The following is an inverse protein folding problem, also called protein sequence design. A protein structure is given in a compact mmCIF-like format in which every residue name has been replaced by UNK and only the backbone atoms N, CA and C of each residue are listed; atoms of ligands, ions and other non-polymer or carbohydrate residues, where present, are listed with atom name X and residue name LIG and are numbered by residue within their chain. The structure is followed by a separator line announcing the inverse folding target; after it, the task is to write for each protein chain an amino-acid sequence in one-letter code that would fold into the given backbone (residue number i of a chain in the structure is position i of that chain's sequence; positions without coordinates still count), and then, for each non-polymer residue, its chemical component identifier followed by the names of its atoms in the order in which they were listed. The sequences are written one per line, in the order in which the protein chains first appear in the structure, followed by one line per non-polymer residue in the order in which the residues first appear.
data_IF_763899489081
#
_entry.id   IF_763899489081
#
_cell.length_a   1.000
_cell.length_b   1.000
_cell.length_c   1.000
_cell.angle_alpha   90.00
_cell.angle_beta   90.00
_cell.angle_gamma   90.00
#
_symmetry.space_group_name_H-M   'P 1'
#
loop_
_entity.id
_entity.type
_entity.pdbx_description
1 polymer ?
#
# COMPACT_ATOMS: atom_id res chain seq x y z
N UNK A 1 9.40 25.20 -9.55
CA UNK A 1 8.81 24.29 -8.63
C UNK A 1 8.03 23.06 -9.33
N UNK A 2 8.50 21.80 -8.57
CA UNK A 2 6.69 20.99 -9.62
C UNK A 2 5.96 20.62 -8.62
N UNK A 3 4.85 20.72 -9.52
CA UNK A 3 3.49 19.98 -9.57
C UNK A 3 3.88 18.75 -9.24
N UNK A 4 2.41 18.13 -8.10
CA UNK A 4 1.97 17.38 -8.12
C UNK A 4 1.40 16.71 -9.75
N UNK A 5 1.71 15.31 -9.96
CA UNK A 5 1.94 14.34 -11.16
C UNK A 5 1.49 13.31 -10.92
N UNK A 6 0.37 12.62 -11.75
CA UNK A 6 0.07 11.06 -12.07
C UNK A 6 1.05 10.59 -13.18
N UNK A 7 1.94 9.90 -13.69
CA UNK A 7 2.32 9.90 -14.53
C UNK A 7 2.42 8.44 -15.49
N UNK A 8 1.86 7.84 -16.59
CA UNK A 8 1.37 6.69 -17.38
C UNK A 8 2.69 6.25 -18.07
N UNK A 9 3.23 5.23 -18.14
CA UNK A 9 4.37 5.04 -18.97
C UNK A 9 4.00 3.75 -19.58
N UNK A 10 4.07 3.52 -20.65
CA UNK A 10 4.20 1.62 -21.82
C UNK A 10 5.14 1.24 -20.41
N UNK A 11 4.45 -0.33 -20.87
CA UNK A 11 4.80 -1.43 -20.31
C UNK A 11 6.27 -2.17 -20.80
N UNK A 12 6.45 -1.51 -21.80
CA UNK A 12 7.74 -1.53 -22.25
C UNK A 12 9.10 -0.41 -22.41
N UNK A 13 8.29 0.25 -21.17
CA UNK A 13 9.06 1.63 -21.32
C UNK A 13 10.45 1.57 -20.70
N UNK A 14 11.71 1.82 -21.35
CA UNK A 14 13.05 1.69 -21.05
C UNK A 14 13.72 3.04 -20.91
N UNK A 15 14.60 2.66 -19.52
CA UNK A 15 16.12 4.05 -19.49
C UNK A 15 14.91 5.06 -19.33
N UNK A 16 15.11 5.99 -19.87
CA UNK A 16 14.58 7.72 -19.68
C UNK A 16 13.19 8.22 -20.63
N UNK A 17 12.58 7.04 -20.76
CA UNK A 17 11.25 7.04 -21.56
C UNK A 17 10.40 8.45 -20.82
N UNK A 18 9.69 9.03 -22.01
CA UNK A 18 8.89 10.26 -21.69
C UNK A 18 7.43 9.33 -21.03
N UNK A 19 6.42 9.97 -20.53
CA UNK A 19 5.40 9.39 -20.26
C UNK A 19 4.37 9.51 -21.10
N UNK A 20 3.77 8.81 -21.74
CA UNK A 20 2.18 8.79 -22.43
C UNK A 20 1.38 9.28 -21.67
N UNK A 21 0.85 9.69 -20.71
CA UNK A 21 0.04 10.06 -19.90
C UNK A 21 0.29 11.01 -18.53
N UNK A 22 -0.07 12.15 -18.36
CA UNK A 22 0.53 12.61 -16.94
C UNK A 22 -1.05 13.55 -16.74
N UNK A 23 -1.34 13.07 -15.11
CA UNK A 23 -2.24 14.08 -14.63
C UNK A 23 -1.72 15.51 -13.97
N UNK A 24 -1.84 16.63 -14.18
CA UNK A 24 -1.11 17.67 -13.64
C UNK A 24 -1.54 18.78 -13.80
N UNK A 25 -1.51 19.37 -12.92
CA UNK A 25 -1.69 20.93 -12.77
C UNK A 25 -3.24 21.28 -11.69
N UNK A 26 -3.64 22.65 -11.27
CA UNK A 26 -4.79 22.90 -10.31
C UNK A 26 -6.12 22.37 -10.41
N UNK A 27 -6.48 22.06 -11.48
CA UNK A 27 -7.70 21.08 -11.12
C UNK A 27 -7.19 19.84 -10.95
N UNK A 28 -6.42 19.34 -10.59
CA UNK A 28 -6.47 17.39 -10.53
C UNK A 28 -6.59 17.83 -9.24
N UNK A 29 -6.60 18.80 -8.25
CA UNK A 29 -6.61 18.80 -6.47
C UNK A 29 -5.53 17.59 -6.05
N UNK A 30 -4.57 17.35 -6.54
CA UNK A 30 -3.51 16.55 -6.00
C UNK A 30 -2.60 16.79 -5.21
N UNK A 31 -2.83 16.25 -4.36
CA UNK A 31 -1.33 16.78 -3.46
C UNK A 31 0.43 16.80 -3.41
N UNK A 32 0.83 17.41 -3.04
CA UNK A 32 2.43 17.45 -3.42
C UNK A 32 2.86 16.24 -2.29
N UNK A 33 2.48 15.16 -1.68
CA UNK A 33 2.72 14.43 -0.51
C UNK A 33 1.80 12.79 -0.66
N UNK A 34 1.24 12.91 -1.40
CA UNK A 34 -0.04 11.73 -1.51
C UNK A 34 1.56 10.72 -1.92
N UNK A 35 1.28 9.25 -1.63
CA UNK A 35 2.10 8.46 -1.77
C UNK A 35 1.58 7.29 -2.14
N UNK A 36 0.15 7.01 -2.57
CA UNK A 36 -0.40 6.00 -2.99
C UNK A 36 -1.46 6.24 -4.09
N UNK A 37 -1.79 5.63 -4.87
CA UNK A 37 -2.21 5.19 -6.39
C UNK A 37 -3.00 3.79 -6.17
N UNK A 38 -4.87 3.86 -6.10
CA UNK A 38 -5.29 2.57 -6.64
C UNK A 38 -5.81 2.29 -7.98
N UNK A 39 -5.64 1.61 -8.28
CA UNK A 39 -6.43 1.32 -9.69
C UNK A 39 -7.37 0.51 -10.02
N UNK A 40 -8.37 0.91 -9.75
CA UNK A 40 -10.03 0.05 -10.00
C UNK A 40 -9.66 -0.76 -11.90
N UNK A 41 -9.45 -1.16 -11.99
CA UNK A 41 -9.18 -1.51 -14.02
C UNK A 41 -10.72 -2.45 -14.10
N UNK A 42 -11.41 -2.65 -13.29
CA UNK A 42 -13.13 -3.00 -13.62
C UNK A 42 -13.89 -1.92 -13.88
N UNK A 43 -13.60 -0.83 -13.33
CA UNK A 43 -14.70 0.29 -13.66
C UNK A 43 -13.78 1.71 -14.22
N UNK A 44 -12.57 1.16 -14.78
CA UNK A 44 -11.64 2.34 -15.31
C UNK A 44 -11.43 3.33 -14.39
N UNK A 45 -11.06 3.55 -12.99
CA UNK A 45 -10.84 4.51 -12.23
C UNK A 45 -9.75 4.33 -11.50
N UNK A 46 -9.03 6.07 -11.03
CA UNK A 46 -7.87 5.98 -10.49
C UNK A 46 -8.48 6.22 -9.21
N UNK A 47 -7.73 6.02 -7.97
CA UNK A 47 -8.38 6.36 -6.76
C UNK A 47 -7.39 6.74 -5.72
N UNK A 48 -6.94 7.99 -5.50
CA UNK A 48 -5.85 8.91 -5.19
C UNK A 48 -6.10 9.41 -3.45
N UNK A 49 -5.53 9.14 -2.55
CA UNK A 49 -5.50 9.85 -1.38
C UNK A 49 -4.75 11.64 -1.36
N UNK A 50 -5.54 12.72 -0.99
CA UNK A 50 -5.35 13.55 -0.68
C UNK A 50 -5.39 14.11 0.79
N UNK A 51 -3.98 13.38 1.39
CA UNK A 51 -4.03 13.69 2.84
C UNK A 51 -3.78 15.35 3.67
N UNK A 52 -3.68 16.17 2.45
CA UNK A 52 -3.79 17.52 3.37
C UNK A 52 -5.34 18.26 2.54
N UNK A 53 -6.08 17.87 2.49
CA UNK A 53 -7.19 17.80 2.00
C UNK A 53 -8.28 17.17 2.90
N UNK A 54 -7.92 15.99 3.09
CA UNK A 54 -8.49 14.78 3.88
C UNK A 54 -9.57 14.49 2.96
N UNK A 55 -9.09 14.03 2.00
CA UNK A 55 -10.30 13.54 0.77
C UNK A 55 -9.77 12.09 0.07
N UNK A 56 -10.38 11.53 -0.70
CA UNK A 56 -10.39 11.16 -1.67
C UNK A 56 -10.38 11.29 -2.84
N UNK A 57 -9.65 11.48 -3.54
CA UNK A 57 -9.91 12.21 -5.19
C UNK A 57 -10.15 10.40 -6.49
N UNK A 58 -11.10 10.50 -7.20
CA UNK A 58 -11.20 9.64 -8.12
C UNK A 58 -11.38 10.51 -9.05
N UNK A 59 -10.20 9.75 -10.04
CA UNK A 59 -10.18 10.42 -11.51
C UNK A 59 -10.69 8.96 -12.43
N UNK A 60 -10.95 9.32 -13.84
CA UNK A 60 -11.44 8.38 -15.19
C UNK A 60 -9.98 8.08 -14.83
N UNK A 61 -9.76 6.83 -15.45
CA UNK A 61 -8.47 6.09 -15.25
C UNK A 61 -8.04 6.39 -16.77
N UNK A 62 -8.28 7.19 -17.76
CA UNK A 62 -7.91 7.37 -19.53
C UNK A 62 -7.72 9.47 -18.79
N UNK A 63 -7.80 9.62 -17.78
CA UNK A 63 -7.85 10.98 -17.63
C UNK A 63 -6.28 11.24 -17.93
N UNK A 64 -6.35 12.41 -18.08
CA UNK A 64 -4.99 13.30 -19.02
C UNK A 64 -4.89 14.99 -18.69
N UNK A 65 -3.50 15.54 -18.72
CA UNK A 65 -3.77 16.73 -18.41
C UNK A 65 -3.81 17.20 -16.92
N UNK A 66 -4.59 18.26 -16.94
CA UNK A 66 -4.71 19.29 -16.12
C UNK A 66 -6.74 18.88 -15.81
N UNK A 67 -7.19 17.26 -15.83
CA UNK A 67 -8.31 17.27 -15.40
C UNK A 67 -8.80 16.85 -14.20
N UNK A 68 -10.17 17.42 -14.00
CA UNK A 68 -10.55 17.30 -12.36
C UNK A 68 -10.71 15.82 -12.28
N UNK A 69 -10.79 15.59 -10.73
CA UNK A 69 -11.19 13.99 -10.41
C UNK A 69 -12.95 13.95 -10.65
N UNK A 70 -12.97 12.81 -11.48
CA UNK A 70 -14.72 12.71 -11.53
C UNK A 70 -15.45 12.68 -10.23
N UNK A 71 -14.75 12.23 -9.05
CA UNK A 71 -16.06 12.69 -7.76
C UNK A 71 -14.57 12.78 -6.44
N UNK A 72 -14.90 13.37 -5.52
CA UNK A 72 -14.13 13.78 -4.41
C UNK A 72 -14.54 13.48 -3.33
N UNK A 73 -14.46 12.25 -2.43
CA UNK A 73 -14.97 12.01 -1.30
C UNK A 73 -14.55 12.85 -0.30
N UNK A 74 -14.82 14.17 0.53
CA UNK A 74 -14.31 14.86 1.61
C UNK A 74 -15.45 15.70 1.85
N UNK A 75 -15.30 15.83 3.31
CA UNK A 75 -16.36 16.88 4.11
C UNK A 75 -15.75 16.34 5.94
N UNK A 76 -16.73 16.95 6.58
CA UNK A 76 -16.61 16.39 8.14
C UNK A 76 -17.65 15.50 8.30
N UNK A 77 -18.53 14.71 7.86
CA UNK A 77 -19.29 13.65 8.09
C UNK A 77 -18.09 12.24 7.43
N UNK A 78 -17.39 12.75 6.11
CA UNK A 78 -16.45 11.60 5.89
C UNK A 78 -15.70 10.84 6.93
N UNK A 79 -15.29 11.70 8.09
CA UNK A 79 -14.18 11.29 9.19
C UNK A 79 -12.69 11.27 8.52
N UNK A 80 -12.53 11.45 7.71
CA UNK A 80 -10.88 11.49 6.80
C UNK A 80 -10.05 12.82 7.49
N UNK A 81 -9.32 12.21 8.41
CA UNK A 81 -8.43 12.63 9.36
C UNK A 81 -6.59 12.70 8.66
N UNK A 82 -6.03 12.07 8.03
CA UNK A 82 -4.83 12.02 7.70
C UNK A 82 -4.65 10.31 6.76
N UNK A 83 -5.37 10.99 5.68
CA UNK A 83 -5.39 9.42 4.17
C UNK A 83 -4.06 9.91 3.29
N UNK A 84 -3.78 8.45 3.49
CA UNK A 84 -2.28 8.51 2.89
C UNK A 84 -2.21 6.92 2.22
N UNK A 85 -3.11 6.38 1.98
CA UNK A 85 -3.41 4.83 1.48
C UNK A 85 -5.70 4.71 0.88
N UNK A 86 -5.40 4.12 -0.28
CA UNK A 86 -6.89 3.15 -0.01
C UNK A 86 -6.49 2.66 -0.96
N UNK A 87 -7.35 1.57 -0.54
CA UNK A 87 -7.18 0.17 -1.08
C UNK A 87 -9.16 0.08 -2.26
N UNK A 88 -9.03 -0.32 -3.10
CA UNK A 88 -10.07 -0.54 -3.74
C UNK A 88 -10.50 -1.54 -3.87
N UNK A 89 -11.94 -2.15 -3.62
CA UNK A 89 -12.89 -3.23 -3.51
C UNK A 89 -13.54 -3.14 -5.22
N UNK A 90 -13.33 -3.79 -6.04
CA UNK A 90 -14.08 -3.53 -7.28
C UNK A 90 -15.21 -3.99 -7.83
N UNK A 91 -14.86 -5.35 -6.97
CA UNK A 91 -15.80 -6.39 -7.49
C UNK A 91 -17.52 -6.10 -6.45
N UNK A 92 -17.29 -5.29 -4.84
CA UNK A 92 -18.28 -4.51 -4.52
C UNK A 92 -18.39 -2.91 -4.24
N UNK A 93 -17.52 -2.63 -5.20
CA UNK A 93 -17.70 -0.82 -5.22
C UNK A 93 -17.36 -0.76 -4.23
N UNK A 94 -16.61 -0.51 -2.84
CA UNK A 94 -15.90 -0.17 -1.92
C UNK A 94 -14.37 0.54 -2.31
N UNK A 95 -14.07 1.81 -1.37
CA UNK A 95 -13.55 2.07 -0.71
C UNK A 95 -12.80 2.05 0.40
N UNK A 96 -11.40 1.57 0.74
CA UNK A 96 -11.02 1.48 2.08
C UNK A 96 -9.87 2.16 2.52
N UNK A 97 -9.94 2.83 3.84
CA UNK A 97 -9.12 3.68 3.73
C UNK A 97 -8.27 3.42 5.48
N UNK A 98 -6.98 3.08 5.46
CA UNK A 98 -6.59 3.56 6.99
C UNK A 98 -6.53 5.02 7.67
N UNK A 99 -6.87 5.25 8.80
CA UNK A 99 -6.93 6.58 9.32
C UNK A 99 -6.09 6.40 10.78
N UNK A 100 -4.56 6.52 10.53
CA UNK A 100 -3.65 6.86 11.71
C UNK A 100 -4.21 7.01 12.70
N UNK A 101 -4.46 8.45 12.92
CA UNK A 101 -4.81 9.30 13.98
C UNK A 101 -6.11 8.88 15.08
N UNK A 102 -6.62 7.80 14.21
CA UNK A 102 -8.29 7.43 14.97
C UNK A 102 -7.89 5.85 15.07
N UNK A 103 -6.94 5.38 14.82
CA UNK A 103 -7.04 3.86 14.94
C UNK A 103 -8.28 3.14 13.94
N UNK A 104 -8.43 3.33 13.15
CA UNK A 104 -9.80 3.12 12.34
C UNK A 104 -9.56 2.52 10.91
N UNK A 105 -10.27 1.67 10.32
CA UNK A 105 -10.24 1.90 8.52
C UNK A 105 -12.04 2.08 8.58
N UNK A 106 -11.89 3.30 7.64
CA UNK A 106 -13.16 3.73 7.37
C UNK A 106 -13.09 2.83 5.52
N UNK A 107 -14.81 2.68 5.56
CA UNK A 107 -15.20 2.08 4.29
C UNK A 107 -15.95 3.19 3.43
N UNK A 108 -15.77 3.48 2.65
CA UNK A 108 -16.95 3.99 1.56
C UNK A 108 -17.45 3.27 0.38
N UNK A 109 -18.48 3.90 -0.38
CA UNK A 109 -18.52 3.17 -1.29
C UNK A 109 -18.25 3.97 -2.42
N UNK A 110 -17.52 3.23 -3.39
CA UNK A 110 -16.45 3.44 -4.73
C UNK A 110 -17.27 4.99 -5.69
N UNK A 111 -18.53 4.55 -5.61
CA UNK A 111 -19.42 6.07 -6.24
C UNK A 111 -19.67 7.04 -5.56
N UNK A 112 -19.28 7.32 -4.07
CA UNK A 112 -19.67 8.11 -3.32
C UNK A 112 -19.20 9.36 -4.03
N UNK A 113 -19.26 10.66 -3.52
CA UNK A 113 -18.53 11.53 -3.73
C UNK A 113 -19.21 12.96 -2.78
N UNK A 114 -18.53 14.02 -2.92
CA UNK A 114 -19.02 14.93 -1.60
C UNK A 114 -18.81 14.32 0.16
N UNK A 115 -19.66 14.99 1.01
CA UNK A 115 -19.35 14.92 2.22
C UNK A 115 -20.14 13.75 2.70
N UNK A 116 -19.75 12.39 2.35
CA UNK A 116 -20.51 10.75 2.82
C UNK A 116 -19.66 10.27 3.85
N UNK A 117 -21.13 10.10 4.56
CA UNK A 117 -20.61 9.06 5.63
C UNK A 117 -19.63 7.42 5.52
N UNK A 118 -18.80 7.03 5.98
CA UNK A 118 -18.59 5.85 5.78
C UNK A 118 -19.68 4.57 5.67
N UNK A 119 -20.09 3.75 5.11
CA UNK A 119 -20.33 3.17 5.31
C UNK A 119 -20.31 1.60 5.86
N UNK A 120 -19.21 1.28 6.67
CA UNK A 120 -18.27 1.15 7.62
C UNK A 120 -17.21 1.40 8.39
N UNK A 121 -17.30 1.95 9.35
CA UNK A 121 -15.65 1.89 10.44
C UNK A 121 -15.67 0.52 11.34
N UNK A 122 -14.37 0.00 10.98
CA UNK A 122 -13.70 -1.09 12.01
C UNK A 122 -12.91 0.01 12.82
N UNK A 123 -13.10 -0.28 14.17
CA UNK A 123 -12.48 0.69 15.19
C UNK A 123 -12.74 -0.18 16.43
N UNK A 124 -11.49 0.54 17.49
CA UNK A 124 -11.84 -0.79 18.94
C UNK A 124 -10.53 -1.52 19.50
N UNK A 125 -10.56 -1.34 20.75
CA UNK A 125 -9.37 -1.95 21.44
C UNK A 125 -9.34 -3.62 20.77
N UNK A 126 -10.61 -4.27 20.50
CA UNK A 126 -10.48 -5.74 19.82
C UNK A 126 -9.47 -5.67 18.97
N UNK A 127 -9.73 -4.92 18.05
CA UNK A 127 -9.10 -4.67 16.15
C UNK A 127 -7.54 -4.82 16.32
N UNK A 128 -7.04 -4.32 17.70
CA UNK A 128 -5.42 -3.83 17.93
C UNK A 128 -5.16 -2.69 16.26
N UNK A 129 -5.83 -1.95 15.59
CA UNK A 129 -5.34 -1.30 14.63
C UNK A 129 -4.54 -0.56 15.20
N UNK A 130 -3.82 -0.11 15.78
CA UNK A 130 -2.68 0.73 16.76
C UNK A 130 -2.13 0.99 15.79
N UNK A 131 -2.21 2.38 15.74
CA UNK A 131 -1.92 3.25 14.14
C UNK A 131 -1.39 2.75 12.99
N UNK A 132 -2.70 2.27 12.47
CA UNK A 132 -2.63 1.56 11.05
C UNK A 132 -2.24 2.57 9.82
N UNK A 133 -1.27 1.90 8.88
CA UNK A 133 -0.78 2.41 8.03
C UNK A 133 -1.15 2.54 6.38
N UNK A 134 -1.35 1.30 6.32
CA UNK A 134 -1.50 0.36 4.99
C UNK A 134 -3.29 -0.66 5.11
N UNK A 135 -4.23 -0.34 4.03
CA UNK A 135 -4.98 -1.55 3.98
C UNK A 135 -4.79 -1.80 2.26
N UNK A 136 -5.35 -3.06 2.45
CA UNK A 136 -5.33 -4.05 1.07
C UNK A 136 -6.37 -4.95 1.17
N UNK A 137 -7.14 -5.07 0.24
CA UNK A 137 -8.45 -5.73 0.21
C UNK A 137 -8.17 -6.99 -0.78
N UNK A 138 -9.23 -8.03 -0.22
CA UNK A 138 -9.37 -8.82 -1.13
C UNK A 138 -10.45 -9.84 -1.62
N UNK A 139 -11.42 -9.33 -2.36
CA UNK A 139 -12.69 -9.31 -2.82
C UNK A 139 -12.99 -11.03 -3.00
N UNK A 140 -12.00 -11.60 -3.64
CA UNK A 140 -12.40 -12.71 -3.72
C UNK A 140 -12.12 -13.94 -3.03
N UNK A 141 -11.07 -13.65 -1.81
CA UNK A 141 -11.03 -14.65 -0.08
C UNK A 141 -12.07 -13.94 0.72
N UNK A 142 -12.98 -12.83 0.35
CA UNK A 142 -13.28 -11.95 1.26
C UNK A 142 -12.67 -11.84 2.57
N UNK A 143 -11.32 -11.34 2.25
CA UNK A 143 -10.37 -10.65 3.22
C UNK A 143 -10.02 -9.63 3.14
N UNK A 144 -9.55 -8.60 4.18
CA UNK A 144 -8.91 -7.44 4.45
C UNK A 144 -7.79 -7.34 5.25
N UNK A 145 -6.14 -7.00 4.82
CA UNK A 145 -5.50 -6.89 5.53
C UNK A 145 -4.63 -5.42 5.47
N UNK A 146 -4.42 -5.32 7.19
CA UNK A 146 -4.23 -4.16 7.67
C UNK A 146 -2.69 -3.74 8.00
N UNK A 147 -2.04 -3.08 7.87
CA UNK A 147 -0.48 -2.82 8.26
C UNK A 147 -0.23 -2.20 9.64
N UNK A 148 0.04 -2.20 10.35
CA UNK A 148 0.66 -1.50 11.57
C UNK A 148 1.47 -1.32 11.91
N UNK A 149 2.10 -0.35 13.17
CA UNK A 149 3.40 -0.33 13.16
C UNK A 149 4.24 -1.58 13.49
N UNK A 150 3.54 -2.40 14.44
CA UNK A 150 4.05 -3.86 14.75
C UNK A 150 3.33 -4.90 14.36
N UNK A 151 2.59 -5.12 13.10
CA UNK A 151 1.64 -6.33 13.17
C UNK A 151 1.11 -5.85 11.36
N UNK A 152 1.14 -7.59 11.31
CA UNK A 152 -0.03 -7.52 9.81
C UNK A 152 -1.54 -7.96 10.59
N UNK A 153 -2.38 -7.34 10.62
CA UNK A 153 -3.73 -7.68 10.89
C UNK A 153 -4.37 -8.51 9.76
N UNK A 154 -5.16 -8.92 9.35
CA UNK A 154 -6.13 -9.72 8.86
C UNK A 154 -7.27 -9.99 9.12
N UNK A 155 -8.17 -9.65 8.47
CA UNK A 155 -9.85 -9.11 9.16
C UNK A 155 -11.09 -9.85 8.28
N UNK A 156 -12.02 -10.22 8.31
CA UNK A 156 -12.82 -9.98 7.02
C UNK A 156 -13.19 -9.05 6.27
N UNK A 157 -13.78 -8.98 4.98
CA UNK A 157 -13.80 -7.77 4.25
C UNK A 157 -15.02 -7.05 4.73
N UNK A 158 -15.93 -7.56 5.28
CA UNK A 158 -16.96 -6.87 5.81
C UNK A 158 -16.87 -6.59 7.61
N UNK A 159 -16.17 -6.91 7.86
CA UNK A 159 -16.29 -6.72 8.73
C UNK A 159 -15.88 -5.26 9.82
N UNK A 160 -17.11 -4.74 10.48
CA UNK A 160 -17.04 -3.42 11.50
C UNK A 160 -17.15 -3.51 12.55
N UNK A 161 -16.92 -1.88 13.04
CA UNK A 161 -16.88 -2.08 14.84
C UNK A 161 -16.37 -2.60 15.40
N UNK A 162 -15.77 -2.83 16.64
CA UNK A 162 -15.09 -3.57 17.78
C UNK A 162 -14.29 -4.91 17.62
N UNK A 163 -14.02 -5.94 16.71
CA UNK A 163 -13.49 -7.39 16.18
C UNK A 163 -12.77 -7.65 16.22
N UNK A 164 -12.05 -8.66 16.63
CA UNK A 164 -11.01 -9.03 16.34
C UNK A 164 -10.75 -9.70 15.31
N UNK A 165 -8.73 -9.75 14.94
CA UNK A 165 -8.29 -9.94 13.87
C UNK A 165 -8.39 -11.11 13.57
N UNK A 166 -8.62 -11.88 12.05
CA UNK A 166 -8.30 -13.07 12.00
C UNK A 166 -7.29 -13.86 12.28
N UNK A 167 -6.63 -13.34 11.66
CA UNK A 167 -4.83 -13.49 11.83
C UNK A 167 -4.56 -12.30 12.04
N UNK A 168 -3.02 -12.55 13.20
CA UNK A 168 -2.45 -11.73 13.32
C UNK A 168 -0.63 -12.41 13.02
N UNK A 169 -0.30 -11.91 12.27
CA UNK A 169 1.55 -11.70 11.51
C UNK A 169 2.39 -10.57 12.38
N UNK A 170 2.81 -11.08 13.28
CA UNK A 170 3.77 -10.22 14.56
C UNK A 170 4.94 -11.15 15.29
N UNK A 171 6.04 -10.55 15.73
CA UNK A 171 6.87 -11.36 16.07
C UNK A 171 8.20 -10.98 15.51
N UNK A 172 9.79 -11.27 16.30
CA UNK A 172 10.72 -11.23 15.59
C UNK A 172 11.15 -11.76 14.32
N UNK A 173 10.73 -13.01 14.02
CA UNK A 173 10.87 -14.03 13.00
C UNK A 173 10.04 -13.35 11.31
N UNK A 174 9.11 -12.88 12.29
CA UNK A 174 8.36 -12.33 10.91
C UNK A 174 9.30 -11.05 10.36
N UNK A 175 9.75 -10.37 10.95
CA UNK A 175 10.74 -8.98 10.34
C UNK A 175 9.67 -8.14 9.51
N UNK A 176 8.23 -8.24 9.93
CA UNK A 176 7.21 -7.02 9.96
C UNK A 176 6.90 -6.35 11.32
N UNK A 177 6.33 -5.25 10.97
CA UNK A 177 6.29 -4.54 12.49
C UNK A 177 7.63 -3.78 13.17
N UNK A 178 7.91 -2.96 12.42
CA UNK A 178 9.43 -1.88 12.49
C UNK A 178 8.49 -0.54 11.95
N UNK A 179 8.79 0.03 13.09
CA UNK A 179 8.50 1.70 13.03
C UNK A 179 8.66 2.55 12.19
N UNK A 180 9.90 1.94 11.27
CA UNK A 180 10.37 2.58 10.23
C UNK A 180 9.78 1.58 8.86
N UNK A 181 10.04 0.60 8.89
CA UNK A 181 10.31 -0.09 7.86
C UNK A 181 9.33 -0.85 6.82
N UNK A 182 8.39 -1.21 7.04
CA UNK A 182 7.34 -2.11 6.59
C UNK A 182 6.06 -0.90 6.35
N UNK A 183 6.37 -0.81 5.32
CA UNK A 183 5.02 0.50 4.69
C UNK A 183 4.24 0.13 3.14
N UNK A 184 4.17 -1.07 2.76
CA UNK A 184 3.76 -1.43 1.56
C UNK A 184 3.48 -2.52 1.86
N UNK A 185 2.03 -3.21 1.62
CA UNK A 185 1.39 -4.44 1.63
C UNK A 185 0.37 -4.34 0.06
N UNK A 186 0.72 -6.00 -0.09
CA UNK A 186 -0.19 -6.56 -1.40
C UNK A 186 -0.43 -8.07 -1.38
N UNK A 187 -1.85 -8.58 -1.67
CA UNK A 187 -2.40 -9.43 -2.46
C UNK A 187 -2.26 -10.15 -2.97
N UNK A 188 -1.93 -11.08 -3.29
CA UNK A 188 -2.41 -12.03 -4.30
C UNK A 188 -3.26 -13.26 -3.92
N UNK A 189 -4.17 -13.10 -4.43
CA UNK A 189 -5.89 -13.49 -4.00
C UNK A 189 -5.44 -15.47 -4.47
N UNK A 190 -5.44 -15.40 -5.79
CA UNK A 190 -5.38 -16.69 -6.38
C UNK A 190 -4.70 -18.00 -6.18
N UNK A 191 -3.12 -17.13 -5.47
CA UNK A 191 -1.87 -17.58 -4.59
C UNK A 191 -2.51 -17.90 -3.38
N UNK A 192 -3.52 -17.28 -2.94
CA UNK A 192 -3.53 -17.09 -1.50
C UNK A 192 -2.23 -16.36 -0.72
N UNK A 193 -1.43 -15.24 -1.05
CA UNK A 193 -0.15 -15.17 -0.45
C UNK A 193 -0.96 -13.43 -0.19
N UNK A 194 0.44 -13.19 0.70
CA UNK A 194 0.71 -11.91 1.26
C UNK A 194 2.10 -11.49 1.35
N UNK A 195 2.05 -10.45 0.41
CA UNK A 195 3.63 -9.68 -0.20
C UNK A 195 4.22 -8.51 0.43
N UNK A 196 4.65 -8.42 1.31
CA UNK A 196 5.19 -6.87 2.67
C UNK A 196 6.31 -6.92 2.24
N UNK A 197 6.73 -5.37 2.07
CA UNK A 197 7.72 -4.80 2.81
C UNK A 197 8.27 -4.86 3.59
N UNK A 198 9.46 -5.64 4.26
CA UNK A 198 10.05 -5.82 5.72
C UNK A 198 11.15 -5.02 5.44
N UNK A 199 11.81 -5.07 7.19
CA UNK A 199 12.89 -4.42 7.38
C UNK A 199 13.38 -5.48 8.62
N UNK A 200 14.95 -5.79 8.40
CA UNK A 200 15.53 -6.50 9.32
C UNK A 200 16.12 -5.53 10.10
N UNK A 201 15.88 -4.99 11.78
CA UNK A 201 16.44 -4.35 12.30
C UNK A 201 17.55 -4.94 12.74
N UNK A 202 19.18 -4.72 12.47
CA UNK A 202 20.15 -5.70 13.38
C UNK A 202 20.08 -5.57 14.99
N UNK A 203 20.55 -6.23 15.70
CA UNK A 203 20.33 -6.15 16.72
C UNK A 203 21.16 -4.83 17.33
N UNK A 204 20.15 -4.34 18.66
CA UNK A 204 20.42 -3.17 18.97
C UNK A 204 21.75 -2.75 19.53
N UNK A 205 22.80 -2.24 18.96
CA UNK A 205 24.38 -2.04 19.20
C UNK A 205 24.89 -1.88 17.50
N UNK A 206 24.34 -2.82 17.20
CA UNK A 206 25.27 -2.73 15.13
C UNK A 206 24.91 -1.56 14.35
N UNK A 207 25.54 -0.25 14.93
CA UNK A 207 25.61 0.60 13.96
C UNK A 207 26.54 0.19 12.97
N UNK A 208 26.34 -0.58 11.84
CA UNK A 208 27.62 -1.08 11.08
C UNK A 208 27.62 0.61 10.83
N UNK A 209 29.42 0.74 10.67
CA UNK A 209 29.93 1.49 10.06
C UNK A 209 30.39 1.82 8.83
N UNK A 210 29.49 1.00 7.92
CA UNK A 210 29.51 0.62 6.54
C UNK A 210 27.57 1.14 6.60
N UNK A 211 26.87 1.93 7.17
CA UNK A 211 26.03 2.77 6.23
C UNK A 211 26.59 3.58 5.09
N UNK A 212 26.65 3.05 3.54
CA UNK A 212 26.94 3.66 2.92
C UNK A 212 25.84 5.23 2.68
N UNK A 213 26.92 6.11 2.84
CA UNK A 213 25.96 7.42 2.82
C UNK A 213 24.76 7.48 1.94
N UNK A 214 24.18 6.84 0.74
CA UNK A 214 23.38 6.60 0.28
C UNK A 214 22.09 6.27 1.34
N UNK A 215 22.29 5.77 2.44
CA UNK A 215 21.27 5.26 3.17
C UNK A 215 20.86 6.45 4.09
N UNK A 216 21.71 7.66 4.13
CA UNK A 216 21.77 8.91 5.05
C UNK A 216 20.65 10.12 4.43
N UNK A 217 20.38 10.11 3.12
CA UNK A 217 19.44 11.17 2.48
C UNK A 217 17.95 10.61 2.66
N UNK A 218 17.51 9.37 3.31
CA UNK A 218 15.78 9.12 3.05
C UNK A 218 15.72 9.35 4.37
N UNK A 219 14.06 9.24 4.36
CA UNK A 219 13.06 9.40 5.59
C UNK A 219 13.18 8.53 6.37
N UNK A 220 14.08 7.48 6.53
CA UNK A 220 14.27 5.66 6.50
C UNK A 220 15.43 6.29 7.63
N UNK A 221 15.61 6.44 9.02
CA UNK A 221 16.48 6.41 9.36
C UNK A 221 16.95 4.97 10.44
N UNK A 222 17.41 3.85 9.45
CA UNK A 222 17.62 2.98 10.35
C UNK A 222 18.61 1.74 9.12
N UNK A 223 19.93 1.81 8.85
CA UNK A 223 20.27 0.82 8.36
C UNK A 223 20.13 -0.78 8.32
N UNK A 224 18.71 -0.61 8.68
CA UNK A 224 17.99 -2.37 8.59
C UNK A 224 18.37 -3.13 7.08
N UNK A 225 18.49 -3.92 7.23
CA UNK A 225 18.17 -4.94 5.71
C UNK A 225 16.85 -5.11 4.83
N UNK A 226 16.68 -4.50 4.30
CA UNK A 226 15.40 -4.14 3.40
C UNK A 226 14.92 -5.72 2.86
N UNK A 227 14.06 -5.97 2.77
CA UNK A 227 13.38 -7.63 2.22
C UNK A 227 11.96 -7.24 1.75
N UNK A 228 11.43 -8.42 0.78
CA UNK A 228 10.70 -8.69 0.55
C UNK A 228 10.37 -9.78 1.15
N UNK A 229 8.82 -9.58 2.25
CA UNK A 229 8.67 -11.30 2.56
C UNK A 229 7.26 -11.48 1.83
N UNK A 230 7.55 -13.00 1.66
CA UNK A 230 6.07 -13.61 0.70
C UNK A 230 5.15 -14.22 2.30
N UNK A 231 3.84 -14.23 2.66
CA UNK A 231 3.45 -15.03 4.01
C UNK A 231 2.00 -15.63 3.32
N UNK A 232 1.51 -16.91 3.52
CA UNK A 232 0.34 -17.78 3.17
C UNK A 232 -1.14 -17.23 4.07
N UNK A 233 -2.07 -17.32 3.32
CA UNK A 233 -3.26 -16.89 4.23
C UNK A 233 -3.62 -17.57 5.15
N UNK A 234 -4.00 -17.57 6.41
CA UNK A 234 -3.77 -18.35 7.54
C UNK A 234 -2.59 -18.81 8.42
N UNK A 235 -1.23 -17.58 7.75
CA UNK A 235 -0.14 -17.71 8.32
C UNK A 235 -0.55 -16.75 9.40
N UNK A 236 -0.18 -16.86 10.95
CA UNK A 236 -0.89 -16.38 12.47
C UNK A 236 0.61 -17.02 13.79
N UNK A 237 0.97 -15.56 14.64
CA UNK A 237 1.68 -15.46 15.23
C UNK A 237 3.17 -14.56 14.63
N UNK A 238 4.25 -15.83 15.43
CA UNK A 238 5.79 -15.25 14.88
C UNK A 238 6.13 -16.57 14.12
N UNK A 239 5.59 -16.05 12.77
CA UNK A 239 5.74 -16.97 11.34
C UNK A 239 7.10 -15.87 10.51
N UNK A 240 7.91 -16.73 10.26
CA UNK A 240 8.56 -16.45 9.17
C UNK A 240 8.18 -16.31 8.15
N UNK A 241 8.44 -15.59 7.43
CA UNK A 241 8.23 -15.49 5.60
C UNK A 241 8.38 -16.92 4.46
N UNK A 242 7.66 -17.36 4.08
CA UNK A 242 7.47 -18.62 3.15
C UNK A 242 8.91 -18.33 2.05
N UNK A 243 8.22 -16.99 1.63
CA UNK A 243 9.59 -16.85 0.26
C UNK A 243 10.37 -15.18 1.10
N UNK A 244 11.83 -14.99 0.79
CA UNK A 244 12.37 -13.35 0.73
C UNK A 244 12.80 -13.04 -0.45
N UNK A 245 12.77 -11.57 -0.66
CA UNK A 245 13.53 -11.00 -1.68
C UNK A 245 14.38 -10.16 -0.93
N UNK A 246 15.65 -10.46 -0.52
CA UNK A 246 16.70 -9.89 -0.02
C UNK A 246 17.25 -8.70 -0.99
N UNK A 247 17.16 -7.45 -0.28
CA UNK A 247 18.31 -6.51 -0.71
C UNK A 247 19.99 -6.59 -0.67
N UNK A 248 20.75 -6.85 -1.78
CA UNK A 248 21.67 -7.34 -2.36
C UNK A 248 22.81 -6.21 -3.10
N UNK A 249 23.60 -6.00 -3.50
CA UNK A 249 24.34 -5.65 -4.16
C UNK A 249 23.68 -5.81 -5.80
N UNK A 250 23.34 -6.96 -5.86
CA UNK A 250 22.88 -7.57 -7.56
C UNK A 250 21.61 -7.10 -7.11
N UNK A 251 20.58 -7.28 -6.07
CA UNK A 251 19.39 -7.26 -6.50
C UNK A 251 18.61 -6.29 -6.32
N UNK A 252 19.34 -5.06 -5.52
CA UNK A 252 19.30 -3.42 -5.66
C UNK A 252 17.31 -3.16 -5.09
N UNK A 253 17.20 -3.56 -4.17
CA UNK A 253 15.63 -2.79 -4.02
C UNK A 253 15.26 -1.89 -3.57
N UNK A 254 15.00 -0.36 -4.80
CA UNK A 254 14.89 0.81 -4.90
C UNK A 254 14.11 1.08 -3.84
N UNK A 255 13.14 0.61 -3.08
CA UNK A 255 11.89 1.08 -2.14
C UNK A 255 10.94 0.54 -2.00
N UNK A 256 10.09 0.55 -0.86
CA UNK A 256 9.08 0.01 -0.75
C UNK A 256 7.83 -0.36 -1.17
N UNK A 257 7.19 0.92 -2.55
CA UNK A 257 6.28 0.53 -3.33
C UNK A 257 6.50 -0.51 -3.55
N UNK A 258 5.35 -1.12 -3.72
CA UNK A 258 5.28 -2.29 -4.53
C UNK A 258 3.77 -2.34 -5.57
N UNK A 259 4.06 -2.90 -7.11
CA UNK A 259 2.66 -3.62 -7.38
C UNK A 259 2.91 -4.96 -8.30
N UNK A 260 1.70 -5.44 -8.35
CA UNK A 260 2.13 -6.70 -9.07
C UNK A 260 1.52 -6.95 -10.50
N UNK A 261 2.31 -7.97 -11.04
CA UNK A 261 1.83 -8.58 -12.19
C UNK A 261 1.61 -9.62 -12.15
N UNK A 262 0.81 -10.55 -11.81
CA UNK A 262 0.77 -12.08 -11.65
C UNK A 262 0.86 -12.67 -12.74
N UNK A 263 0.17 -12.41 -13.60
CA UNK A 263 0.30 -13.09 -15.04
C UNK A 263 1.29 -12.98 -15.70
N UNK A 264 2.15 -11.77 -15.51
CA UNK A 264 3.66 -11.99 -16.24
C UNK A 264 4.40 -12.91 -14.99
N UNK A 265 4.23 -13.05 -13.87
CA UNK A 265 5.30 -13.04 -12.88
C UNK A 265 5.69 -12.38 -11.88
N UNK A 266 5.60 -10.78 -12.29
CA UNK A 266 6.83 -9.98 -11.68
C UNK A 266 6.05 -9.05 -10.61
N UNK A 267 6.94 -8.81 -10.15
CA UNK A 267 7.09 -7.92 -8.77
C UNK A 267 7.52 -6.89 -9.00
N UNK A 268 7.20 -5.74 -9.03
CA UNK A 268 7.18 -4.06 -10.02
C UNK A 268 7.15 -3.26 -8.02
N UNK A 269 8.62 -2.95 -7.82
CA UNK A 269 9.27 -2.08 -6.67
C UNK A 269 9.63 -0.28 -7.56
N UNK A 270 9.04 0.55 -6.80
CA UNK A 270 9.40 1.86 -7.12
C UNK A 270 10.24 2.50 -5.68
N UNK A 271 11.10 3.59 -5.93
CA UNK A 271 11.43 4.31 -4.71
C UNK A 271 12.54 4.79 -5.33
N UNK A 272 13.23 5.26 -4.84
CA UNK A 272 14.62 6.34 -5.01
C UNK A 272 15.46 6.78 -6.34
N UNK A 273 13.84 7.81 -6.95
CA UNK A 273 14.31 7.96 -8.39
C UNK A 273 14.01 6.88 -9.31
N UNK A 274 13.74 5.54 -8.83
CA UNK A 274 13.50 4.68 -9.96
C UNK A 274 12.11 3.33 -9.73
N UNK A 275 12.02 2.68 -10.87
CA UNK A 275 11.31 1.36 -10.97
C UNK A 275 11.91 0.40 -11.24
N UNK A 276 12.05 -0.88 -10.44
CA UNK A 276 12.41 -1.93 -10.68
C UNK A 276 11.63 -2.84 -10.57
N UNK A 277 11.55 -4.07 -11.87
CA UNK A 277 10.87 -4.96 -12.12
C UNK A 277 11.43 -6.50 -11.68
N UNK A 278 10.66 -7.34 -11.36
CA UNK A 278 12.01 -8.29 -10.50
C UNK A 278 10.74 -9.58 -11.43
N UNK A 279 10.94 -10.48 -11.96
CA UNK A 279 10.50 -11.13 -12.92
C UNK A 279 10.83 -12.68 -11.63
N UNK A 280 9.67 -13.17 -10.62
CA UNK A 280 9.33 -14.03 -9.65
C UNK A 280 8.07 -15.04 -10.07
N UNK A 281 8.37 -15.62 -10.85
CA UNK A 281 7.05 -16.51 -11.27
C UNK A 281 6.71 -17.52 -10.07
N UNK A 282 7.64 -18.32 -9.81
CA UNK A 282 7.12 -18.94 -7.97
C UNK A 282 6.13 -18.04 -7.19
N UNK A 283 6.83 -17.01 -6.87
CA UNK A 283 5.44 -16.44 -6.04
C UNK A 283 4.03 -16.46 -6.24
N UNK A 284 4.08 -16.53 -8.10
CA UNK A 284 2.72 -16.20 -8.13
C UNK A 284 2.21 -17.36 -8.98
N UNK A 285 2.34 -18.57 -8.29
CA UNK A 285 1.36 -19.77 -8.45
C UNK A 285 0.76 -19.72 -7.93
N UNK A 286 -0.55 -20.17 -8.34
CA UNK A 286 -2.17 -20.78 -7.94
C UNK A 286 -1.90 -21.69 -7.06
N UNK A 287 -1.20 -22.84 -6.91
CA UNK A 287 -0.82 -24.05 -5.61
C UNK A 287 0.51 -23.96 -5.54
N UNK A 288 0.40 -24.50 -4.26
CA UNK A 288 1.91 -24.58 -3.74
C UNK A 288 2.49 -26.07 -4.17
#
# INVERSE_FOLDING_TARGET
MSQPRISAYAGSADGNAQPTRVIQGPKTLQARTSHYIAVDAVHDELAVPNPFAQAILIFRGGANGNEAPVRVIQGPKTLLTAVDNVAVDPLHRELMTASFPTDSILVFRSDAGGDVEPIRILHGPKTQLDRPIRVEVDPINNLMAVMNDHALLVFNRTDSGDVAPKWIIAGPKTGIGTRFGTRDLKLFPEGRKIIAGASIRGPRGTRSREASNEDEEGFFRGGGQRFIGVWKYGDNGDVAPWAVLNATPITKIPGSRMALNPEGGDLVIGGDGRVAVYHLPEIFQKTD
#
